data_IF_203162271802
#
_entry.id   IF_203162271802
#
_cell.length_a   1.000
_cell.length_b   1.000
_cell.length_c   1.000
_cell.angle_alpha   90.00
_cell.angle_beta   90.00
_cell.angle_gamma   90.00
#
_symmetry.space_group_name_H-M   'P 1'
#
loop_
_entity.id
_entity.type
_entity.pdbx_description
1 polymer ?
#
# COMPACT_ATOMS: atom_id res chain seq x y z
N UNK A 1 -2.12 8.00 35.18
CA UNK A 1 -2.10 9.48 34.28
C UNK A 1 -2.31 8.98 33.23
N UNK A 2 -3.76 9.28 32.41
CA UNK A 2 -3.24 8.74 30.64
C UNK A 2 -2.85 9.69 29.98
N UNK A 3 -1.97 8.98 29.30
CA UNK A 3 -0.96 9.32 28.44
C UNK A 3 -2.14 9.44 27.40
N UNK A 4 -2.23 10.59 26.70
CA UNK A 4 -3.39 10.91 25.37
C UNK A 4 -2.41 10.47 24.17
N UNK A 5 -2.30 9.10 23.67
CA UNK A 5 -2.44 8.63 22.71
C UNK A 5 -3.48 8.07 21.82
N UNK A 6 -2.65 9.44 20.67
CA UNK A 6 -3.66 9.47 19.32
C UNK A 6 -3.48 7.99 18.33
N UNK A 7 -5.06 7.65 18.23
CA UNK A 7 -4.51 6.03 17.75
C UNK A 7 -5.41 6.20 16.28
N UNK A 8 -5.21 5.83 14.90
CA UNK A 8 -5.37 6.10 13.57
C UNK A 8 -5.69 4.25 13.62
N UNK A 9 -6.55 4.12 12.80
CA UNK A 9 -7.12 2.88 11.81
C UNK A 9 -7.49 2.68 10.73
N UNK A 10 -6.15 2.42 10.12
CA UNK A 10 -6.48 2.16 8.28
C UNK A 10 -6.70 0.68 7.76
N UNK A 11 -7.52 0.85 6.76
CA UNK A 11 -7.48 0.05 6.09
C UNK A 11 -7.68 -0.35 4.67
N UNK A 12 -6.94 -1.56 3.60
CA UNK A 12 -6.94 -1.33 2.26
C UNK A 12 -6.97 -2.45 1.70
N UNK A 13 -7.63 -3.20 0.78
CA UNK A 13 -8.11 -4.67 0.73
C UNK A 13 -8.71 -5.39 1.60
N UNK A 14 -7.62 -6.05 1.97
CA UNK A 14 -7.90 -7.26 3.31
C UNK A 14 -6.95 -6.99 4.40
N UNK A 15 -5.84 -6.14 4.04
CA UNK A 15 -5.15 -5.67 5.16
C UNK A 15 -5.70 -4.56 6.46
N UNK A 16 -5.28 -4.89 7.46
CA UNK A 16 -5.79 -3.84 8.57
C UNK A 16 -4.71 -3.41 9.44
N UNK A 17 -4.38 -2.21 9.78
CA UNK A 17 -3.92 -1.87 10.49
C UNK A 17 -4.09 -0.38 11.44
N UNK A 18 -3.42 -0.65 12.55
CA UNK A 18 -3.87 0.30 14.12
C UNK A 18 -2.38 0.85 14.32
N UNK A 19 -2.32 2.39 14.59
CA UNK A 19 -1.27 3.31 14.53
C UNK A 19 -1.36 3.97 15.59
N UNK A 20 -0.16 3.58 17.02
CA UNK A 20 -0.64 5.13 17.99
C UNK A 20 0.77 5.74 17.26
N UNK A 21 0.51 7.25 17.73
CA UNK A 21 1.39 8.24 17.85
C UNK A 21 2.07 8.36 19.39
N UNK A 22 3.04 8.76 19.37
CA UNK A 22 3.12 9.25 20.60
C UNK A 22 3.85 10.23 20.09
N UNK A 23 4.29 11.62 21.16
CA UNK A 23 5.65 12.69 20.82
C UNK A 23 6.73 11.74 21.43
N UNK A 24 7.82 12.06 20.32
CA UNK A 24 9.18 11.33 20.38
C UNK A 24 10.78 11.52 19.40
N UNK A 25 10.94 10.88 19.00
CA UNK A 25 12.51 10.66 17.86
C UNK A 25 12.42 10.47 16.46
N UNK A 26 11.09 10.24 16.17
CA UNK A 26 10.98 9.45 15.01
C UNK A 26 10.63 8.15 14.56
N UNK A 27 10.35 7.32 15.45
CA UNK A 27 11.04 5.96 15.90
C UNK A 27 9.99 5.24 14.94
N UNK A 28 10.34 4.30 14.13
CA UNK A 28 9.00 3.81 13.60
C UNK A 28 9.07 2.40 13.79
N UNK A 29 8.10 1.79 14.57
CA UNK A 29 8.13 0.29 14.80
C UNK A 29 6.74 -0.16 14.16
N UNK A 30 6.82 -1.73 13.18
CA UNK A 30 5.65 -2.58 13.00
C UNK A 30 5.69 -3.70 13.66
N UNK A 31 4.88 -4.43 14.15
CA UNK A 31 4.97 -5.93 14.64
C UNK A 31 6.02 -5.31 15.41
N UNK A 32 6.72 -4.88 15.99
CA UNK A 32 7.76 -4.96 17.10
C UNK A 32 9.02 -4.94 16.17
N UNK A 33 8.67 -4.65 15.32
CA UNK A 33 10.25 -4.90 13.95
C UNK A 33 10.14 -3.36 13.51
N UNK A 34 11.40 -3.66 13.04
CA UNK A 34 12.04 -1.84 12.24
C UNK A 34 11.12 -1.89 11.17
N UNK A 35 10.70 -0.44 10.35
CA UNK A 35 10.51 -0.32 9.13
C UNK A 35 11.45 -0.78 7.94
N UNK A 36 12.55 -1.22 7.99
CA UNK A 36 13.37 -1.45 7.14
C UNK A 36 13.42 -2.87 7.06
N UNK A 37 13.47 -3.74 8.49
CA UNK A 37 13.53 -5.39 8.48
C UNK A 37 12.03 -5.78 8.24
N UNK A 38 11.39 -4.92 8.54
CA UNK A 38 9.71 -5.20 8.17
C UNK A 38 9.29 -5.40 6.26
N UNK A 39 9.71 -4.40 5.71
CA UNK A 39 9.29 -4.34 4.34
C UNK A 39 10.89 -4.11 3.54
N UNK A 40 11.25 -5.36 2.77
CA UNK A 40 12.30 -5.72 2.13
C UNK A 40 12.08 -4.25 0.81
N UNK A 41 11.59 -3.82 0.72
CA UNK A 41 10.90 -3.30 -0.66
C UNK A 41 11.26 -1.57 -0.20
N UNK A 42 11.89 -1.12 -1.03
CA UNK A 42 11.75 0.74 -0.63
C UNK A 42 10.65 1.30 -1.30
N UNK A 43 9.92 0.82 -2.21
CA UNK A 43 8.85 1.53 -2.35
C UNK A 43 7.52 1.73 -1.45
N UNK A 44 7.98 0.61 -0.57
CA UNK A 44 6.57 0.36 0.89
C UNK A 44 7.23 1.28 1.73
N UNK A 45 8.41 1.72 1.84
CA UNK A 45 8.51 2.31 3.12
C UNK A 45 8.87 3.72 2.33
N UNK A 46 8.84 4.53 1.30
CA UNK A 46 8.25 5.58 0.79
C UNK A 46 6.99 6.08 1.03
N UNK A 47 6.35 4.65 0.61
CA UNK A 47 4.76 4.93 1.02
C UNK A 47 4.11 5.39 2.73
N UNK A 48 4.36 4.98 3.19
CA UNK A 48 4.50 4.73 4.84
C UNK A 48 5.22 6.77 5.08
N UNK A 49 6.03 6.56 4.85
CA UNK A 49 6.67 7.90 5.29
C UNK A 49 6.04 9.56 4.24
N UNK A 50 5.32 9.02 2.68
CA UNK A 50 4.73 10.03 2.49
C UNK A 50 3.53 10.91 3.39
N UNK A 51 3.28 10.52 4.39
CA UNK A 51 1.96 11.77 5.39
C UNK A 51 2.55 11.71 6.31
N UNK A 52 3.89 11.68 6.68
CA UNK A 52 5.09 12.43 7.76
C UNK A 52 5.69 13.59 7.10
N UNK A 53 6.11 13.20 5.79
CA UNK A 53 7.07 14.04 5.06
C UNK A 53 6.51 15.45 5.00
N UNK A 54 4.77 15.11 4.30
CA UNK A 54 4.28 16.41 3.99
C UNK A 54 3.63 17.17 5.07
N UNK A 55 3.55 17.12 6.52
CA UNK A 55 3.95 17.38 7.26
C UNK A 55 4.91 17.89 7.96
N UNK A 56 5.96 17.45 7.49
CA UNK A 56 7.38 17.83 8.35
C UNK A 56 7.53 17.30 9.67
N UNK A 57 6.74 16.25 9.90
CA UNK A 57 7.02 16.05 11.60
C UNK A 57 7.49 14.22 11.82
N UNK A 58 8.49 14.06 10.28
CA UNK A 58 8.97 12.74 10.81
C UNK A 58 9.98 12.68 12.06
N UNK A 59 10.76 13.35 12.45
CA UNK A 59 11.60 13.06 13.48
C UNK A 59 10.78 13.76 14.96
N UNK A 60 9.35 14.29 14.82
CA UNK A 60 8.56 14.27 16.20
C UNK A 60 8.27 13.92 16.81
N UNK A 61 7.86 12.24 15.89
CA UNK A 61 6.51 11.43 15.98
C UNK A 61 7.31 10.05 16.07
N UNK A 62 6.95 9.25 17.16
CA UNK A 62 7.39 8.19 17.20
C UNK A 62 6.02 7.05 16.66
N UNK A 63 5.80 5.95 16.33
CA UNK A 63 5.14 5.18 15.18
C UNK A 63 5.14 4.16 16.02
N UNK A 64 4.14 3.42 16.82
CA UNK A 64 3.94 1.87 17.45
C UNK A 64 2.27 1.48 16.49
N UNK A 65 2.94 0.53 15.56
CA UNK A 65 2.22 -0.19 14.33
C UNK A 65 1.34 -1.38 14.44
N UNK A 66 0.41 -1.71 14.56
CA UNK A 66 0.22 -3.26 14.55
C UNK A 66 -0.58 -3.55 13.25
N UNK A 67 -0.30 -4.97 12.42
CA UNK A 67 -0.92 -4.78 10.91
C UNK A 67 -1.18 -6.25 11.20
N UNK A 68 -2.21 -6.82 10.62
CA UNK A 68 -2.81 -8.07 9.88
C UNK A 68 -3.69 -8.36 8.85
N UNK A 69 -3.19 -9.44 8.30
CA UNK A 69 -4.14 -9.39 6.83
C UNK A 69 -3.07 -9.01 5.86
N UNK A 70 -3.63 -9.44 4.51
CA UNK A 70 -3.28 -9.19 2.96
C UNK A 70 -2.12 -9.29 2.82
N UNK A 71 -1.27 -8.74 2.03
CA UNK A 71 0.28 -8.69 1.94
C UNK A 71 0.69 -7.01 1.70
N UNK A 72 2.26 -7.53 1.60
CA UNK A 72 3.50 -6.22 2.10
C UNK A 72 2.55 -4.85 1.41
N UNK A 73 2.27 -4.75 0.04
CA UNK A 73 1.95 -3.75 -0.72
C UNK A 73 0.32 -2.76 -0.15
N UNK A 74 -0.49 -4.33 0.13
CA UNK A 74 -1.62 -3.91 0.74
C UNK A 74 -1.59 -3.11 2.18
N UNK A 75 -0.77 -4.01 2.95
CA UNK A 75 -0.15 -3.45 4.57
C UNK A 75 0.33 -1.80 4.34
N UNK A 76 1.28 -1.50 3.18
CA UNK A 76 1.79 -0.24 3.57
C UNK A 76 0.67 0.73 2.98
N UNK A 77 -0.07 0.70 2.14
CA UNK A 77 -1.24 1.25 2.27
C UNK A 77 -2.17 1.30 3.57
N UNK A 78 -2.76 0.51 3.63
CA UNK A 78 -3.27 0.57 5.39
C UNK A 78 -2.52 0.87 6.11
N UNK A 79 -1.37 1.22 6.38
CA UNK A 79 -0.69 1.74 7.49
C UNK A 79 -0.65 3.52 7.02
N UNK A 80 -0.21 3.72 5.40
CA UNK A 80 -0.53 5.24 5.23
C UNK A 80 -2.20 6.10 5.54
N UNK A 81 -2.88 5.39 5.79
CA UNK A 81 -4.00 5.64 5.76
C UNK A 81 -4.32 5.78 7.49
N UNK A 82 -3.58 5.08 8.35
CA UNK A 82 -3.68 5.10 9.61
C UNK A 82 -2.80 5.95 10.10
N UNK A 83 -2.22 6.73 9.54
CA UNK A 83 -0.99 7.16 10.10
C UNK A 83 -1.47 8.86 9.91
N UNK A 84 -2.25 8.94 8.48
CA UNK A 84 -3.06 9.65 8.68
C UNK A 84 -3.96 10.21 9.56
N UNK A 85 -4.62 9.42 9.89
CA UNK A 85 -6.17 9.44 10.58
C UNK A 85 -5.41 9.97 12.01
N UNK A 86 -4.14 9.01 12.91
CA UNK A 86 -4.13 9.95 13.83
C UNK A 86 -3.40 11.15 13.77
N UNK A 87 -2.79 11.57 12.47
CA UNK A 87 -1.96 13.26 12.61
C UNK A 87 -3.39 14.11 12.74
N UNK A 88 -4.62 13.50 11.93
CA UNK A 88 -5.77 14.49 12.24
C UNK A 88 -6.21 14.43 13.51
N UNK A 89 -6.34 13.38 14.41
CA UNK A 89 -6.14 13.61 15.85
C UNK A 89 -5.80 14.28 16.62
N UNK A 90 -4.13 14.33 16.33
CA UNK A 90 -2.81 15.00 16.63
C UNK A 90 -3.44 16.75 16.38
N UNK A 91 -3.49 16.87 15.32
CA UNK A 91 -3.72 18.46 14.88
C UNK A 91 -4.77 18.37 13.99
N UNK A 92 -5.87 19.07 14.22
CA UNK A 92 -7.31 19.13 13.14
C UNK A 92 -6.41 20.25 11.99
N UNK A 93 -5.71 21.16 12.39
CA UNK A 93 -5.38 22.17 11.29
C UNK A 93 -4.22 21.24 10.28
N UNK A 94 -4.01 19.83 10.01
CA UNK A 94 -3.04 19.08 9.23
C UNK A 94 -4.03 18.31 8.42
N UNK A 95 -5.76 18.83 8.73
CA UNK A 95 -7.05 18.15 7.63
C UNK A 95 -6.72 18.71 6.33
N UNK A 96 -6.76 19.60 5.77
CA UNK A 96 -7.12 20.66 4.90
C UNK A 96 -5.64 19.56 3.64
N UNK A 97 -4.41 19.80 4.17
CA UNK A 97 -3.11 19.75 3.75
C UNK A 97 -3.02 17.81 3.21
N UNK A 98 -3.45 17.09 4.26
CA UNK A 98 -3.57 16.05 4.14
C UNK A 98 -4.83 15.94 2.78
N UNK A 99 -6.07 16.00 3.18
CA UNK A 99 -6.94 16.12 2.38
C UNK A 99 -7.01 16.74 0.47
N UNK A 100 -5.73 17.32 0.32
CA UNK A 100 -5.35 17.27 -0.61
C UNK A 100 -4.25 16.84 -1.34
N UNK A 101 -4.08 16.33 -0.36
CA UNK A 101 -3.19 15.35 -0.86
C UNK A 101 -3.57 14.01 -1.52
N UNK A 102 -4.34 13.62 -0.63
CA UNK A 102 -5.90 12.35 -1.14
C UNK A 102 -5.77 11.44 0.06
N UNK A 103 -4.41 12.18 1.11
CA UNK A 103 -4.75 10.39 1.96
C UNK A 103 -5.79 10.46 2.84
N UNK A 104 -6.20 11.07 2.87
CA UNK A 104 -7.55 10.96 3.99
C UNK A 104 -9.16 9.77 2.96
N UNK A 105 -9.00 9.70 2.16
CA UNK A 105 -9.70 8.86 1.22
C UNK A 105 -9.33 7.38 1.18
N UNK A 106 -10.24 6.49 1.84
CA UNK A 106 -9.94 5.01 1.22
C UNK A 106 -9.67 4.68 0.58
N UNK A 107 -8.88 3.30 0.06
CA UNK A 107 -8.53 3.24 -1.40
C UNK A 107 -9.85 1.81 -1.11
N UNK A 108 -10.91 2.23 -2.39
CA UNK A 108 -11.62 1.77 -2.38
C UNK A 108 -11.62 0.38 -3.22
N UNK A 109 -10.98 -0.09 -3.47
CA UNK A 109 -10.11 -1.04 -4.79
C UNK A 109 -10.36 -2.31 -3.99
N UNK A 110 -11.10 -3.18 -4.43
CA UNK A 110 -11.48 -4.96 -3.63
C UNK A 110 -11.03 -5.75 -5.06
N UNK A 111 -10.40 -7.35 -4.24
CA UNK A 111 -10.41 -8.19 -5.40
C UNK A 111 -11.53 -8.51 -5.48
N UNK A 112 -12.21 -8.31 -7.02
CA UNK A 112 -13.46 -8.73 -7.03
C UNK A 112 -13.18 -10.39 -7.43
N UNK A 113 -14.34 -11.00 -7.13
CA UNK A 113 -14.44 -12.39 -6.88
C UNK A 113 -15.06 -12.74 -7.94
N UNK A 114 -13.84 -13.82 -8.31
CA UNK A 114 -14.02 -14.85 -9.54
C UNK A 114 -15.35 -15.72 -9.75
N UNK A 115 -15.89 -15.09 -11.58
CA UNK A 115 -17.60 -15.72 -11.66
C UNK A 115 -17.26 -16.50 -11.89
N UNK A 116 -18.01 -17.74 -11.74
CA UNK A 116 -18.12 -19.23 -12.27
C UNK A 116 -17.71 -19.56 -13.54
N UNK A 117 -18.12 -18.59 -14.50
CA UNK A 117 -17.93 -18.80 -15.89
C UNK A 117 -16.52 -18.17 -16.49
N UNK A 118 -15.51 -18.10 -15.45
CA UNK A 118 -14.12 -17.10 -15.61
C UNK A 118 -13.44 -17.80 -15.19
N UNK A 119 -12.44 -18.82 -16.00
CA UNK A 119 -11.38 -19.05 -15.27
C UNK A 119 -10.12 -18.29 -15.95
N UNK A 120 -9.61 -17.67 -15.15
CA UNK A 120 -8.24 -17.20 -15.13
C UNK A 120 -7.05 -18.32 -15.65
N UNK A 121 -6.79 -18.22 -16.53
CA UNK A 121 -5.41 -18.59 -17.00
C UNK A 121 -4.23 -17.44 -17.06
N UNK A 122 -3.58 -17.45 -16.14
CA UNK A 122 -2.16 -17.34 -16.40
C UNK A 122 -1.10 -17.99 -17.01
N UNK A 123 -0.86 -18.04 -18.28
CA UNK A 123 0.30 -18.97 -18.93
C UNK A 123 2.07 -18.53 -18.98
N UNK A 124 2.51 -18.71 -18.15
CA UNK A 124 3.85 -17.60 -18.31
C UNK A 124 4.64 -18.93 -18.95
N UNK A 125 4.99 -17.62 -20.19
CA UNK A 125 6.51 -18.60 -20.70
C UNK A 125 7.51 -17.80 -20.46
N UNK A 126 8.08 -18.66 -20.13
CA UNK A 126 9.96 -18.53 -19.68
C UNK A 126 10.52 -18.77 -20.95
N UNK A 127 11.30 -17.68 -21.09
CA UNK A 127 12.35 -18.06 -22.29
C UNK A 127 13.68 -17.54 -21.31
N UNK A 128 15.07 -17.40 -22.19
CA UNK A 128 15.71 -17.25 -21.49
C UNK A 128 16.42 -15.98 -20.81
N UNK A 129 15.67 -14.96 -21.61
CA UNK A 129 16.30 -13.55 -21.23
C UNK A 129 14.44 -12.41 -21.31
N UNK A 130 13.42 -12.99 -21.33
CA UNK A 130 12.07 -12.22 -21.14
C UNK A 130 11.11 -13.12 -20.76
N UNK A 131 10.25 -12.67 -19.61
CA UNK A 131 8.79 -12.72 -18.97
C UNK A 131 7.61 -12.68 -19.91
N UNK A 132 7.18 -13.23 -20.52
CA UNK A 132 6.16 -13.45 -21.81
C UNK A 132 4.80 -13.25 -20.56
N UNK A 133 4.15 -12.46 -20.26
CA UNK A 133 2.76 -12.91 -19.83
C UNK A 133 1.74 -12.47 -20.99
N UNK A 134 0.88 -13.49 -21.50
CA UNK A 134 0.12 -13.29 -22.37
C UNK A 134 -1.45 -13.81 -21.42
N UNK A 135 -2.15 -12.96 -20.98
CA UNK A 135 -4.18 -12.62 -20.51
C UNK A 135 -4.56 -13.71 -21.53
N UNK A 136 -5.56 -14.38 -21.47
CA UNK A 136 -5.91 -15.46 -22.28
C UNK A 136 -7.40 -15.03 -21.97
N UNK A 137 -8.31 -14.21 -22.51
CA UNK A 137 -10.01 -14.01 -21.99
C UNK A 137 -10.68 -15.05 -23.09
N UNK A 138 -11.37 -16.05 -22.04
CA UNK A 138 -11.75 -17.42 -22.86
C UNK A 138 -13.59 -17.43 -22.51
N UNK A 139 -14.06 -16.33 -23.47
CA UNK A 139 -15.87 -16.34 -23.43
C UNK A 139 -16.13 -17.79 -23.73
N UNK A 140 -17.28 -18.27 -23.24
CA UNK A 140 -17.71 -20.06 -23.31
C UNK A 140 -18.24 -19.93 -24.78
N UNK A 141 -18.62 -18.74 -25.70
CA UNK A 141 -19.22 -18.57 -26.71
C UNK A 141 -18.53 -18.13 -28.10
N UNK A 142 -17.60 -17.63 -27.98
CA UNK A 142 -16.96 -17.28 -28.91
C UNK A 142 -15.20 -16.99 -29.06
N UNK A 143 -15.10 -17.84 -30.30
CA UNK A 143 -13.27 -18.07 -30.61
C UNK A 143 -13.01 -16.20 -30.97
N UNK A 144 -11.63 -16.48 -30.54
CA UNK A 144 -10.22 -15.72 -30.83
C UNK A 144 -11.16 -13.94 -31.47
N UNK A 145 -9.99 -12.70 -31.09
CA UNK A 145 -8.87 -12.68 -30.80
C UNK A 145 -8.59 -11.07 -30.44
N UNK A 146 -8.23 -10.45 -29.86
CA UNK A 146 -7.34 -8.76 -29.45
C UNK A 146 -6.92 -9.07 -28.20
N UNK A 147 -5.91 -8.16 -27.95
CA UNK A 147 -5.00 -7.67 -28.57
C UNK A 147 -3.44 -7.69 -28.17
N UNK A 148 -2.63 -7.73 -29.15
CA UNK A 148 -1.13 -7.91 -28.73
C UNK A 148 -0.39 -6.63 -27.93
N UNK A 149 -0.41 -6.09 -27.13
CA UNK A 149 0.38 -5.12 -26.43
C UNK A 149 1.67 -5.48 -26.11
N UNK A 150 2.68 -4.90 -27.17
CA UNK A 150 3.97 -4.98 -27.18
C UNK A 150 4.49 -4.20 -26.03
N UNK A 151 5.27 -4.61 -24.76
CA UNK A 151 6.58 -3.35 -24.26
C UNK A 151 7.90 -3.78 -24.27
N UNK A 152 8.33 -3.34 -25.60
CA UNK A 152 9.76 -3.38 -25.27
C UNK A 152 10.56 -2.80 -24.43
N UNK A 153 11.24 -3.52 -23.47
CA UNK A 153 12.46 -3.33 -23.12
C UNK A 153 13.48 -3.25 -24.08
N UNK A 154 13.56 -2.13 -24.08
CA UNK A 154 14.94 -0.94 -25.41
C UNK A 154 14.74 0.23 -24.61
N UNK A 155 15.62 0.73 -23.88
CA UNK A 155 16.81 0.50 -23.50
C UNK A 155 17.73 1.37 -22.47
N UNK A 156 18.25 0.72 -21.43
CA UNK A 156 19.22 1.07 -20.46
C UNK A 156 19.52 -0.06 -19.79
N UNK A 157 20.97 0.07 -19.69
CA UNK A 157 22.10 0.29 -21.04
C UNK A 157 23.94 -0.80 -20.78
N UNK A 158 24.19 -0.28 -21.70
CA UNK A 158 25.70 -0.56 -21.46
C UNK A 158 26.44 1.20 -22.50
#
# INVERSE_FOLDING_TARGET
MAENQNYGTGRRKSSSARVFIKPGNGKITINQRELDVYFGRETSRMIVRQPLELVELTDKLDLYITVKGGGISGQAGAIRHGITRALMEYDETLRPALRAAGFVTRDARRVERKKWVYTKHVVVHNTPNVNFYTFFQKSREQSLLFLCVKFSKSAVGF
#
